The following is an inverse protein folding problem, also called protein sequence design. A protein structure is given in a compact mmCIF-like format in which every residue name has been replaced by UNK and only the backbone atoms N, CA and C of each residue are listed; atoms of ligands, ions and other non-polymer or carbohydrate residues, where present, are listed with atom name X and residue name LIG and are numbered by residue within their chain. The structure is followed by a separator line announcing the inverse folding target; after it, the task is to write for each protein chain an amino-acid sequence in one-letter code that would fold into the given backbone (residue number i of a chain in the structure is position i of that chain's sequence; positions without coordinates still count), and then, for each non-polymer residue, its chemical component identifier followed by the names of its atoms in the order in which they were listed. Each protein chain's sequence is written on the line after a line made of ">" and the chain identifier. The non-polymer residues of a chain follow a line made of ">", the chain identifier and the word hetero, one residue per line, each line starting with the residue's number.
data_IF_231939264627
#
_entry.id   IF_231939264627
#
_cell.length_a   1.000
_cell.length_b   1.000
_cell.length_c   1.000
_cell.angle_alpha   90.00
_cell.angle_beta   90.00
_cell.angle_gamma   90.00
#
_symmetry.space_group_name_H-M   'P 1'
#
loop_
_entity.id
_entity.type
_entity.pdbx_description
1 polymer ?
#
# COMPACT_ATOMS: atom_id res chain seq x y z
N UNK A 1 -10.83 -10.34 -1.04
CA UNK A 1 -10.09 -10.82 -0.52
C UNK A 1 -10.43 -11.45 1.37
N UNK A 2 -10.11 -9.91 1.83
CA UNK A 2 -10.46 -9.79 3.22
C UNK A 2 -11.73 -10.45 3.54
N UNK A 3 -13.04 -9.71 3.10
CA UNK A 3 -14.49 -10.47 3.25
C UNK A 3 -14.55 -12.13 3.68
N UNK A 4 -13.97 -12.71 2.24
CA UNK A 4 -14.24 -13.64 1.71
C UNK A 4 -13.34 -14.82 2.77
N UNK A 5 -11.99 -13.99 3.60
CA UNK A 5 -11.45 -14.98 4.10
C UNK A 5 -11.22 -14.78 5.39
N UNK A 6 -12.06 -13.96 5.57
CA UNK A 6 -12.51 -14.08 7.10
C UNK A 6 -12.61 -14.96 8.52
N UNK A 7 -13.26 -15.97 7.86
CA UNK A 7 -13.24 -17.39 8.56
C UNK A 7 -11.98 -17.64 8.71
N UNK A 8 -10.66 -17.20 8.58
CA UNK A 8 -9.83 -17.70 7.86
C UNK A 8 -8.51 -17.21 8.37
N UNK A 9 -8.94 -16.10 9.12
CA UNK A 9 -7.93 -14.63 9.83
C UNK A 9 -7.70 -14.06 8.55
N UNK A 10 -8.54 -13.61 7.64
CA UNK A 10 -8.57 -12.21 6.44
C UNK A 10 -7.21 -12.30 5.59
N UNK A 11 -7.01 -11.59 5.18
CA UNK A 11 -6.28 -10.90 3.71
C UNK A 11 -5.94 -9.32 4.34
N UNK A 12 -4.45 -9.48 4.86
CA UNK A 12 -3.75 -7.83 5.26
C UNK A 12 -3.13 -7.92 3.62
N UNK A 13 -2.79 -6.92 3.23
CA UNK A 13 -1.70 -6.55 1.87
C UNK A 13 -0.70 -6.40 2.58
N UNK A 14 0.48 -5.92 3.64
CA UNK A 14 1.49 -6.24 4.00
C UNK A 14 1.83 -7.60 4.49
N UNK A 15 0.71 -8.38 5.11
CA UNK A 15 1.10 -9.55 5.48
C UNK A 15 1.27 -10.89 4.51
N UNK A 16 0.70 -10.24 3.45
CA UNK A 16 0.52 -10.55 2.16
C UNK A 16 1.95 -10.42 1.48
N UNK A 17 2.47 -9.38 1.03
CA UNK A 17 3.44 -8.65 0.36
C UNK A 17 5.26 -9.65 1.77
N UNK A 18 4.88 -9.95 3.09
CA UNK A 18 6.21 -10.82 4.10
C UNK A 18 5.48 -12.32 2.90
N UNK A 19 4.21 -12.85 3.16
CA UNK A 19 4.44 -14.08 2.72
C UNK A 19 5.09 -14.79 1.13
N UNK A 20 5.35 -13.04 0.13
CA UNK A 20 5.48 -13.36 -1.13
C UNK A 20 7.21 -13.52 -0.61
N UNK A 21 7.74 -13.39 -0.43
CA UNK A 21 8.96 -12.53 0.00
C UNK A 21 9.95 -13.90 0.92
N UNK A 22 8.75 -14.30 2.35
CA UNK A 22 9.16 -15.81 2.62
C UNK A 22 8.33 -17.23 2.69
N UNK A 23 7.99 -16.75 1.82
CA UNK A 23 7.09 -18.57 1.52
C UNK A 23 6.79 -18.69 -0.03
N UNK A 24 5.94 -17.49 -0.64
CA UNK A 24 5.53 -18.02 -1.97
C UNK A 24 6.32 -17.96 -3.25
N UNK A 25 7.58 -17.20 -3.43
CA UNK A 25 8.33 -17.10 -4.02
C UNK A 25 9.40 -18.19 -4.06
N UNK A 26 9.43 -19.02 -5.13
CA UNK A 26 10.13 -20.12 -5.17
C UNK A 26 11.69 -19.93 -6.67
N UNK A 27 12.35 -19.15 -6.08
CA UNK A 27 13.55 -19.01 -7.08
C UNK A 27 15.06 -19.57 -6.76
N UNK A 28 15.02 -20.57 -5.51
CA UNK A 28 16.30 -21.02 -4.65
C UNK A 28 15.76 -22.39 -4.63
N UNK A 29 16.15 -23.80 -4.43
CA UNK A 29 15.93 -24.87 -4.84
C UNK A 29 16.01 -25.06 -3.14
N UNK A 30 16.93 -24.75 -2.36
CA UNK A 30 17.23 -25.15 -0.79
C UNK A 30 16.25 -24.28 0.08
N UNK A 31 15.47 -23.67 -0.24
CA UNK A 31 14.72 -22.97 0.88
C UNK A 31 13.39 -21.82 -0.49
N UNK A 32 12.59 -21.51 0.77
CA UNK A 32 11.32 -21.01 0.09
C UNK A 32 11.34 -19.61 0.54
N UNK A 33 10.73 -18.68 -0.34
CA UNK A 33 11.17 -17.25 -0.31
C UNK A 33 12.62 -16.71 -1.02
N UNK A 34 12.58 -15.51 -1.10
CA UNK A 34 13.93 -14.85 -0.77
C UNK A 34 14.76 -14.39 -0.27
N UNK A 35 14.79 -15.25 0.94
CA UNK A 35 15.73 -14.99 1.98
C UNK A 35 16.77 -13.80 2.04
N UNK A 36 15.50 -13.21 2.39
CA UNK A 36 15.61 -11.23 2.43
C UNK A 36 16.82 -11.01 4.11
N UNK A 37 16.91 -9.51 4.05
CA UNK A 37 18.08 -9.25 4.98
C UNK A 37 16.65 -9.49 6.42
N UNK A 38 16.75 -9.47 8.02
CA UNK A 38 15.96 -9.04 8.93
C UNK A 38 15.42 -7.69 8.80
N UNK A 39 16.59 -6.71 8.24
CA UNK A 39 16.28 -5.47 8.16
C UNK A 39 15.13 -4.98 6.97
N UNK A 40 15.57 -5.92 6.42
CA UNK A 40 14.09 -5.63 4.98
C UNK A 40 12.94 -6.46 4.88
N UNK A 41 12.50 -7.34 6.14
CA UNK A 41 11.68 -7.55 6.36
C UNK A 41 11.33 -6.97 7.29
N UNK A 42 11.99 -6.74 8.45
CA UNK A 42 11.29 -5.68 9.08
C UNK A 42 10.84 -4.36 9.04
N UNK A 43 11.36 -3.70 7.86
CA UNK A 43 10.93 -2.77 7.39
C UNK A 43 9.88 -2.80 6.52
N UNK A 44 9.57 -3.99 5.78
CA UNK A 44 8.50 -3.93 5.33
C UNK A 44 7.46 -4.56 6.21
N UNK A 45 7.37 -4.78 7.71
CA UNK A 45 6.09 -5.17 8.37
C UNK A 45 6.05 -3.65 9.07
N UNK A 46 6.89 -2.93 9.69
CA UNK A 46 6.94 -1.86 10.43
C UNK A 46 7.03 -0.51 10.12
N UNK A 47 7.06 -0.36 8.59
CA UNK A 47 7.26 0.86 8.27
C UNK A 47 6.41 2.22 8.59
N UNK A 48 4.81 1.31 8.26
CA UNK A 48 4.36 2.32 9.35
C UNK A 48 3.99 2.42 10.68
N UNK A 49 4.79 1.73 11.78
CA UNK A 49 5.48 1.94 13.19
C UNK A 49 5.13 0.61 13.57
N UNK A 50 4.71 0.58 14.99
CA UNK A 50 4.69 -0.99 15.60
C UNK A 50 4.11 -1.29 15.21
N UNK A 51 3.12 -2.42 15.50
CA UNK A 51 2.28 -3.42 15.64
C UNK A 51 1.80 -3.86 16.91
N UNK A 52 3.10 -4.04 17.67
CA UNK A 52 2.11 -4.78 18.87
C UNK A 52 2.81 -3.45 20.11
N UNK A 53 2.80 -3.73 21.20
CA UNK A 53 2.94 -2.84 22.73
C UNK A 53 2.53 -1.64 23.24
N UNK A 54 1.37 -1.45 22.28
CA UNK A 54 0.85 -0.06 22.71
C UNK A 54 -0.81 -0.10 22.90
N UNK A 55 -1.83 0.30 23.03
CA UNK A 55 -3.39 0.45 23.67
C UNK A 55 -3.84 0.45 22.44
N UNK A 56 -4.82 -0.42 22.16
CA UNK A 56 -5.19 -0.76 20.71
C UNK A 56 -4.93 -1.22 19.20
N UNK A 57 -3.60 -2.09 20.03
CA UNK A 57 -3.22 -2.51 19.14
C UNK A 57 -3.93 -3.69 18.31
N UNK A 58 -4.10 -3.76 16.57
CA UNK A 58 -5.21 -4.54 16.03
C UNK A 58 -4.80 -5.89 16.73
N UNK A 59 -5.78 -7.08 16.20
CA UNK A 59 -5.01 -8.45 16.26
C UNK A 59 -4.17 -8.70 14.84
N UNK A 60 -2.27 -9.02 15.46
CA UNK A 60 -1.96 -9.62 14.32
C UNK A 60 -2.36 -10.39 12.70
N UNK A 61 -2.15 -10.15 11.81
CA UNK A 61 -2.42 -11.01 10.68
C UNK A 61 -1.31 -12.39 10.74
N UNK A 62 -2.56 -12.95 10.43
CA UNK A 62 -2.34 -14.76 10.54
C UNK A 62 -0.62 -15.06 10.10
N UNK A 63 -0.04 -14.61 8.86
CA UNK A 63 1.10 -14.58 8.36
C UNK A 63 2.17 -14.07 8.54
N UNK A 64 2.14 -12.67 9.71
CA UNK A 64 3.00 -11.81 10.35
C UNK A 64 3.25 -12.59 11.88
N UNK A 65 1.86 -13.04 12.51
CA UNK A 65 2.29 -13.45 13.58
C UNK A 65 2.86 -15.48 13.03
N UNK A 66 2.29 -15.96 12.02
CA UNK A 66 3.16 -17.25 11.68
C UNK A 66 5.20 -17.06 11.47
N UNK A 67 5.15 -15.78 10.94
CA UNK A 67 6.53 -15.69 10.81
C UNK A 67 7.16 -15.11 12.01
N UNK A 68 6.97 -14.42 12.58
CA UNK A 68 7.53 -14.14 13.93
C UNK A 68 7.80 -14.70 14.93
N UNK A 69 6.56 -16.30 14.87
CA UNK A 69 7.23 -17.41 15.88
C UNK A 69 8.58 -17.86 15.32
N UNK A 70 9.08 -17.59 14.62
CA UNK A 70 10.12 -18.27 13.99
C UNK A 70 11.13 -17.33 14.49
N UNK A 71 11.14 -16.29 13.19
CA UNK A 71 12.24 -15.00 13.41
C UNK A 71 11.51 -13.90 14.12
N UNK A 72 11.78 -13.62 14.94
CA UNK A 72 11.44 -12.51 15.90
C UNK A 72 12.02 -10.76 15.22
N UNK A 73 10.97 -10.25 14.80
CA UNK A 73 10.65 -9.15 13.86
C UNK A 73 10.67 -7.76 14.82
N UNK A 74 10.50 -7.35 15.87
CA UNK A 74 10.57 -6.79 17.11
C UNK A 74 9.31 -6.05 16.83
N UNK A 75 7.85 -6.34 16.79
CA UNK A 75 7.16 -5.76 16.66
C UNK A 75 6.41 -4.81 17.54
N UNK A 76 7.03 -4.44 18.57
CA UNK A 76 6.51 -3.53 19.97
C UNK A 76 7.53 -1.98 19.62
N UNK A 77 8.76 -2.62 18.60
CA UNK A 77 9.19 -1.21 18.47
C UNK A 77 9.26 -0.58 17.09
N UNK A 78 9.91 0.21 16.58
CA UNK A 78 9.90 1.61 15.28
C UNK A 78 10.72 0.70 14.45
N UNK A 79 10.03 0.89 13.13
CA UNK A 79 11.53 0.33 12.33
C UNK A 79 12.37 1.34 11.83
N UNK A 80 13.60 1.01 11.58
CA UNK A 80 14.84 1.66 10.73
C UNK A 80 14.53 2.54 10.22
N UNK A 81 15.55 3.49 10.24
CA UNK A 81 15.25 5.30 9.43
C UNK A 81 14.82 4.73 7.86
N UNK A 82 15.98 4.22 7.78
CA UNK A 82 15.46 3.80 6.00
C UNK A 82 14.16 3.27 5.99
N UNK A 83 13.38 2.44 6.98
CA UNK A 83 12.30 2.06 6.41
C UNK A 83 10.86 3.87 6.75
N UNK A 84 11.15 3.91 7.39
CA UNK A 84 10.33 5.20 7.89
C UNK A 84 10.34 6.28 6.60
N UNK A 85 11.72 6.82 6.14
CA UNK A 85 11.90 7.26 5.13
C UNK A 85 11.41 6.83 4.01
N UNK A 86 11.32 5.53 3.68
CA UNK A 86 10.53 4.72 2.49
C UNK A 86 9.15 4.62 2.72
N UNK A 87 8.24 4.78 3.52
CA UNK A 87 7.52 5.03 3.85
C UNK A 87 6.61 6.59 3.71
N UNK A 88 7.26 7.42 4.13
CA UNK A 88 7.32 8.79 4.19
C UNK A 88 7.54 9.12 2.40
N UNK A 89 8.21 8.50 1.53
CA UNK A 89 8.73 8.86 0.15
C UNK A 89 7.42 7.96 -0.63
N UNK A 90 7.38 7.26 -0.36
CA UNK A 90 6.10 6.43 -0.60
C UNK A 90 4.47 7.59 -0.60
N UNK A 91 4.54 8.11 0.53
CA UNK A 91 3.05 9.12 0.78
C UNK A 91 3.30 10.33 -0.15
N UNK A 92 4.51 11.03 0.28
CA UNK A 92 4.86 11.83 -0.72
C UNK A 92 4.59 12.09 -2.31
N UNK A 93 5.04 10.39 -2.93
CA UNK A 93 5.09 9.86 -4.59
C UNK A 93 3.25 9.96 -4.67
N UNK A 94 2.10 9.34 -4.11
CA UNK A 94 0.74 8.95 -4.28
C UNK A 94 0.27 9.79 -4.18
N UNK A 95 0.15 10.65 -2.58
CA UNK A 95 -0.65 12.09 -2.78
C UNK A 95 -0.07 13.20 -3.86
N UNK A 96 0.91 13.20 -4.42
CA UNK A 96 1.38 14.17 -5.53
C UNK A 96 0.91 13.71 -6.74
N UNK A 97 0.64 12.25 -7.35
CA UNK A 97 0.41 11.32 -8.41
C UNK A 97 -0.66 11.63 -8.22
N UNK A 98 -1.80 11.55 -7.21
CA UNK A 98 -3.10 11.73 -7.46
C UNK A 98 -3.40 12.71 -7.52
N UNK A 99 -3.16 13.51 -7.58
CA UNK A 99 -3.78 15.00 -7.61
C UNK A 99 -3.37 15.23 -9.07
N UNK A 100 -2.23 14.66 -9.99
CA UNK A 100 -2.38 14.86 -11.22
C UNK A 100 -3.33 13.98 -12.03
N UNK A 101 -2.95 13.00 -11.76
CA UNK A 101 -4.11 11.58 -12.08
C UNK A 101 -5.79 12.35 -12.01
N UNK A 102 -6.17 12.23 -10.82
CA UNK A 102 -7.11 13.24 -10.78
C UNK A 102 -7.55 14.54 -11.73
N UNK A 103 -6.86 15.07 -11.61
CA UNK A 103 -6.77 16.44 -12.59
C UNK A 103 -6.79 15.74 -14.25
N UNK A 104 -6.10 15.37 -14.54
CA UNK A 104 -6.03 14.71 -16.09
C UNK A 104 -7.63 13.75 -16.37
N UNK A 105 -8.30 13.13 -15.10
CA UNK A 105 -9.30 11.88 -15.59
C UNK A 105 -10.27 12.70 -15.46
N UNK A 106 -10.33 13.99 -15.18
CA UNK A 106 -11.47 14.92 -14.74
C UNK A 106 -12.28 15.00 -13.48
N UNK A 107 -11.93 13.90 -12.67
CA UNK A 107 -11.93 14.05 -11.34
C UNK A 107 -13.23 15.02 -10.46
N UNK A 108 -11.71 16.47 -10.86
CA UNK A 108 -11.81 17.41 -9.92
C UNK A 108 -11.23 18.53 -10.85
N UNK A 109 -11.13 20.03 -10.61
CA UNK A 109 -10.59 20.74 -11.66
C UNK A 109 -9.62 21.50 -10.33
N UNK A 110 -8.20 22.46 -11.11
CA UNK A 110 -7.58 23.29 -10.36
C UNK A 110 -8.61 24.13 -9.56
N UNK A 111 -9.58 24.72 -9.86
CA UNK A 111 -10.53 25.63 -8.95
C UNK A 111 -10.94 24.53 -7.85
N UNK A 112 -11.00 23.63 -7.58
CA UNK A 112 -11.44 22.51 -6.63
C UNK A 112 -10.10 22.14 -5.46
N UNK A 113 -8.80 22.29 -6.11
CA UNK A 113 -7.79 22.73 -4.83
C UNK A 113 -7.35 23.90 -4.04
N UNK A 114 -8.09 25.19 -4.60
CA UNK A 114 -7.68 26.25 -4.13
C UNK A 114 -7.74 26.56 -3.08
N UNK A 115 -8.92 25.49 -1.93
CA UNK A 115 -9.04 25.85 -0.91
C UNK A 115 -8.60 24.55 0.07
N UNK A 116 -7.24 23.98 -0.62
CA UNK A 116 -6.37 22.93 0.21
C UNK A 116 -5.28 23.39 0.33
N UNK A 117 -5.06 23.41 1.84
CA UNK A 117 -3.78 24.18 2.61
C UNK A 117 -2.10 23.57 1.62
N UNK A 118 -1.36 24.43 1.19
CA UNK A 118 -0.31 24.08 0.45
C UNK A 118 -0.77 23.89 -0.78
N UNK A 119 -1.52 23.15 -1.36
CA UNK A 119 -1.66 22.65 -2.98
C UNK A 119 -2.08 24.31 -3.20
N UNK A 120 -3.87 24.74 -3.00
CA UNK A 120 -4.11 26.09 -3.66
C UNK A 120 -2.79 27.00 -3.64
N UNK A 121 -1.74 27.15 -2.77
CA UNK A 121 -0.96 28.55 -3.00
C UNK A 121 -0.40 27.71 -3.72
N UNK A 122 0.12 26.96 -4.09
CA UNK A 122 1.26 26.65 -4.96
C UNK A 122 0.82 26.18 -6.56
N UNK A 123 -1.02 26.05 -6.54
CA UNK A 123 -1.10 26.04 -7.86
C UNK A 123 -1.69 27.66 -8.44
N UNK A 124 -1.51 28.08 -7.15
CA UNK A 124 -1.90 29.81 -7.94
C UNK A 124 -0.26 30.62 -8.10
N UNK A 125 0.30 30.25 -7.46
CA UNK A 125 2.04 30.92 -7.57
C UNK A 125 2.39 30.25 -9.06
N UNK A 126 2.07 29.10 -9.32
CA UNK A 126 2.37 28.73 -11.04
C UNK A 126 2.19 29.96 -11.60
N UNK A 127 0.69 29.36 -11.20
CA UNK A 127 -0.44 30.43 -12.49
C UNK A 127 0.02 31.72 -12.49
N UNK A 128 0.20 32.38 -11.31
CA UNK A 128 0.46 33.85 -11.81
C UNK A 128 2.10 34.51 -11.89
N UNK A 129 3.06 33.14 -12.02
CA UNK A 129 4.22 33.20 -12.24
C UNK A 129 4.57 33.45 -13.95
N UNK A 130 3.70 32.61 -14.71
CA UNK A 130 3.14 32.37 -15.83
C UNK A 130 2.06 32.26 -16.43
N UNK A 131 1.52 33.73 -16.88
CA UNK A 131 -0.06 34.27 -17.14
C UNK A 131 -0.04 33.05 -18.69
N UNK A 132 -1.41 32.49 -18.82
CA UNK A 132 -1.56 31.54 -19.92
C UNK A 132 -0.87 30.30 -19.92
N UNK A 133 -0.24 30.25 -18.90
CA UNK A 133 0.12 28.21 -18.77
C UNK A 133 -0.72 27.69 -19.31
N UNK A 134 -0.24 26.67 -20.09
CA UNK A 134 -0.71 25.24 -20.79
C UNK A 134 -1.51 24.36 -19.35
N UNK A 135 -2.53 24.11 -19.38
CA UNK A 135 -3.51 23.27 -18.30
C UNK A 135 -2.04 22.02 -17.89
N UNK A 136 -2.04 21.49 -18.58
CA UNK A 136 -0.73 19.98 -18.48
C UNK A 136 0.74 20.40 -17.67
N UNK A 137 1.02 21.47 -18.43
CA UNK A 137 2.30 22.30 -18.24
C UNK A 137 2.43 23.07 -16.15
N UNK A 138 0.75 23.39 -16.01
CA UNK A 138 0.18 24.11 -14.60
C UNK A 138 0.85 22.75 -13.93
N UNK A 139 -0.30 21.53 -13.85
CA UNK A 139 -0.29 20.26 -13.22
C UNK A 139 0.66 20.08 -12.78
N UNK A 140 1.81 19.65 -14.08
CA UNK A 140 3.41 19.13 -13.57
C UNK A 140 4.32 19.96 -12.87
N UNK A 141 3.97 21.21 -13.52
CA UNK A 141 4.89 22.24 -12.29
C UNK A 141 4.55 22.81 -11.17
N UNK A 142 3.06 22.61 -10.68
CA UNK A 142 2.50 22.69 -9.76
C UNK A 142 3.01 21.23 -8.61
N UNK A 143 2.63 20.02 -9.25
CA UNK A 143 3.00 19.12 -8.97
C UNK A 143 4.43 18.76 -8.20
N UNK A 144 5.69 18.78 -8.86
CA UNK A 144 6.56 19.12 -8.78
C UNK A 144 7.29 20.38 -7.83
N UNK A 145 6.44 21.09 -7.30
CA UNK A 145 6.81 22.35 -6.65
C UNK A 145 6.55 21.17 -5.24
N UNK A 146 5.76 20.91 -5.52
CA UNK A 146 4.73 20.37 -4.32
C UNK A 146 5.88 19.34 -3.63
N UNK A 147 5.72 18.11 -4.33
CA UNK A 147 7.14 17.51 -4.02
C UNK A 147 8.27 17.88 -3.66
N UNK A 148 8.91 18.93 -4.06
CA UNK A 148 9.97 19.81 -3.79
C UNK A 148 9.66 20.27 -2.10
N UNK A 149 8.59 20.62 -1.34
CA UNK A 149 8.42 21.26 -0.58
C UNK A 149 8.25 20.48 0.61
N UNK A 150 7.56 19.31 0.21
CA UNK A 150 7.27 17.64 1.16
C UNK A 150 8.37 17.22 1.33
N UNK A 151 9.35 16.66 0.01
CA UNK A 151 10.61 16.60 0.90
C UNK A 151 11.57 17.95 1.14
N UNK A 152 11.65 19.02 1.21
CA UNK A 152 11.96 20.33 1.59
C UNK A 152 12.32 19.77 3.46
N UNK A 153 10.62 19.43 3.75
CA UNK A 153 9.86 19.72 5.19
C UNK A 153 10.80 18.30 5.73
N UNK A 154 10.20 17.25 4.89
CA UNK A 154 10.71 15.56 5.91
C UNK A 154 12.18 16.20 5.63
N UNK A 155 12.93 16.18 5.11
CA UNK A 155 14.72 16.45 5.12
C UNK A 155 14.98 17.48 6.51
N UNK A 156 14.09 18.86 6.62
CA UNK A 156 14.19 19.63 7.59
C UNK A 156 13.70 19.28 9.25
N UNK A 157 12.98 18.42 8.99
CA UNK A 157 12.23 17.99 10.79
C UNK A 157 12.97 16.83 10.89
N UNK A 158 13.21 15.99 9.98
CA UNK A 158 14.01 14.93 10.00
C UNK A 158 15.59 15.36 10.47
N UNK A 159 16.34 16.09 9.85
CA UNK A 159 17.51 16.59 11.07
C UNK A 159 17.18 17.16 12.16
N UNK A 160 16.09 18.09 12.32
CA UNK A 160 16.02 18.51 13.24
C UNK A 160 15.81 17.59 14.59
N UNK A 161 15.12 16.30 14.69
CA UNK A 161 14.78 15.22 15.39
C UNK A 161 16.26 14.41 15.51
N UNK A 162 16.89 14.07 14.46
CA UNK A 162 18.24 13.74 14.75
C UNK A 162 19.54 14.68 15.87
N UNK A 163 19.16 16.09 16.07
CA UNK A 163 19.65 16.68 16.39
C UNK A 163 19.36 16.57 18.31
N UNK A 164 18.00 16.85 17.90
CA UNK A 164 17.04 16.59 19.40
C UNK A 164 17.13 15.03 19.98
N UNK A 165 17.16 14.00 19.48
CA UNK A 165 17.19 12.78 19.71
C UNK A 165 18.19 12.08 20.15
N UNK A 166 19.43 12.26 18.83
CA UNK A 166 21.07 11.86 18.84
C UNK A 166 21.31 10.21 18.97
N UNK A 167 20.31 9.49 18.33
CA UNK A 167 20.58 8.31 18.28
C UNK A 167 21.72 7.81 17.88
N UNK A 168 22.64 7.23 18.35
CA UNK A 168 24.31 6.65 17.84
C UNK A 168 23.92 5.06 17.51
N UNK A 169 22.70 4.93 16.86
CA UNK A 169 22.70 3.53 16.24
C UNK A 169 21.59 2.95 15.75
N UNK A 170 21.28 2.33 14.77
CA UNK A 170 19.91 2.12 14.29
C UNK A 170 19.05 1.26 14.91
N UNK A 171 19.40 0.49 16.36
CA UNK A 171 19.20 -0.15 17.09
C UNK A 171 18.11 0.95 18.39
N UNK A 172 18.81 2.21 18.51
CA UNK A 172 18.40 3.18 19.00
C UNK A 172 17.20 4.17 18.81
N UNK A 173 17.69 4.31 17.06
CA UNK A 173 15.95 4.88 16.22
C UNK A 173 15.16 3.70 16.31
N UNK A 174 14.85 2.36 16.61
CA UNK A 174 14.02 1.36 16.75
C UNK A 174 13.23 1.62 18.03
N UNK A 175 14.24 1.77 19.09
CA UNK A 175 13.50 1.87 20.33
C UNK A 175 13.65 2.98 20.78
N UNK A 176 13.57 3.96 20.13
CA UNK A 176 13.37 5.50 20.00
C UNK A 176 11.50 6.14 20.80
N UNK A 177 10.89 4.86 20.54
CA UNK A 177 9.79 5.24 21.05
C UNK A 177 8.53 6.19 20.51
N UNK A 178 9.04 6.62 19.31
CA UNK A 178 8.41 7.70 18.57
C UNK A 178 9.52 7.67 16.73
N UNK A 179 8.43 8.28 15.73
CA UNK A 179 9.23 7.86 14.62
C UNK A 179 10.34 9.07 14.54
N UNK A 180 11.73 8.97 13.99
CA UNK A 180 12.90 9.72 13.84
C UNK A 180 12.55 10.60 12.54
N UNK A 181 12.08 9.97 11.33
CA UNK A 181 11.75 10.26 10.38
C UNK A 181 10.48 10.79 10.20
N UNK A 182 9.82 12.07 10.05
CA UNK A 182 9.03 12.82 9.78
C UNK A 182 8.58 13.58 9.42
N UNK A 183 7.19 14.31 8.94
CA UNK A 183 6.69 16.07 8.48
C UNK A 183 6.94 16.77 10.13
N UNK A 184 7.04 17.84 9.57
CA UNK A 184 6.75 18.68 10.86
C UNK A 184 5.15 18.60 11.01
N UNK A 185 4.57 19.55 12.24
CA UNK A 185 3.70 19.51 12.72
C UNK A 185 2.54 20.17 11.22
N UNK A 186 3.35 21.31 10.49
CA UNK A 186 2.26 22.16 9.63
C UNK A 186 2.10 21.01 8.84
N UNK A 187 3.63 20.60 7.88
CA UNK A 187 3.37 19.86 6.68
C UNK A 187 2.49 18.25 6.88
N UNK A 188 2.09 17.91 8.15
CA UNK A 188 1.22 17.22 8.57
C UNK A 188 -0.35 17.52 8.67
N UNK A 189 -0.27 18.58 9.05
CA UNK A 189 -1.79 19.12 8.85
C UNK A 189 -2.47 19.74 7.22
N UNK A 190 -0.97 20.22 6.23
CA UNK A 190 -1.21 19.78 4.96
C UNK A 190 -1.49 18.65 4.54
N UNK A 191 -0.53 17.49 4.66
CA UNK A 191 -0.92 15.95 4.35
C UNK A 191 -2.47 15.81 4.50
N UNK A 192 -2.88 15.93 5.37
CA UNK A 192 -3.69 15.49 5.80
C UNK A 192 -5.17 16.18 5.60
N UNK A 193 -4.73 17.36 5.29
CA UNK A 193 -6.27 18.25 4.46
C UNK A 193 -5.89 17.92 2.90
N UNK A 194 -4.81 17.82 2.14
CA UNK A 194 -4.73 16.79 1.09
C UNK A 194 -5.17 15.87 0.69
N UNK A 195 -5.15 14.41 1.53
CA UNK A 195 -5.77 13.53 1.61
C UNK A 195 -7.42 13.10 2.27
N UNK A 196 -7.58 14.46 2.33
CA UNK A 196 -9.38 14.26 3.23
C UNK A 196 -9.97 15.07 1.81
N UNK A 197 -8.92 15.77 1.07
CA UNK A 197 -9.69 16.17 -0.03
C UNK A 197 -9.58 15.12 -1.18
N UNK A 198 -8.48 14.58 -1.55
CA UNK A 198 -8.68 13.07 -2.76
C UNK A 198 -9.53 12.16 -2.44
N UNK A 199 -9.66 12.29 -0.63
CA UNK A 199 -10.62 11.31 -0.60
C UNK A 199 -12.04 11.55 -0.93
N UNK A 200 -12.71 13.09 -0.72
CA UNK A 200 -13.85 13.26 -1.17
C UNK A 200 -13.92 13.04 -2.98
N UNK A 201 -13.01 14.03 -3.34
CA UNK A 201 -12.90 14.18 -4.69
C UNK A 201 -12.05 13.32 -5.84
N UNK A 202 -11.59 12.32 -5.50
CA UNK A 202 -11.09 10.93 -6.32
C UNK A 202 -11.85 9.91 -5.94
N UNK A 203 -11.43 9.33 -4.74
CA UNK A 203 -11.77 7.99 -3.89
C UNK A 203 -13.14 7.71 -4.31
N UNK A 204 -13.97 8.70 -3.84
CA UNK A 204 -15.57 8.39 -3.97
C UNK A 204 -16.38 8.88 -4.53
N UNK A 205 -15.49 9.21 -5.90
CA UNK A 205 -16.26 10.05 -6.98
C UNK A 205 -17.16 8.52 -8.26
N UNK A 206 -18.01 8.99 -8.56
CA UNK A 206 -18.69 7.57 -8.67
C UNK A 206 -18.33 6.47 -9.91
N UNK A 207 -17.43 7.23 -10.76
CA UNK A 207 -16.42 6.62 -11.74
C UNK A 207 -15.78 5.93 -10.75
N UNK A 208 -14.91 5.97 -10.17
CA UNK A 208 -13.85 5.17 -9.42
C UNK A 208 -14.87 4.01 -8.61
N UNK A 209 -15.78 4.78 -7.37
CA UNK A 209 -16.89 3.70 -7.35
C UNK A 209 -17.23 2.01 -8.07
N UNK A 210 -17.75 3.05 -9.00
CA UNK A 210 -18.28 1.64 -10.35
C UNK A 210 -16.91 0.62 -10.22
N UNK A 211 -15.76 1.27 -10.49
CA UNK A 211 -14.60 0.40 -10.92
C UNK A 211 -14.42 -0.26 -9.62
N UNK A 212 -14.47 0.00 -8.87
CA UNK A 212 -13.76 -0.96 -7.37
C UNK A 212 -15.14 -1.87 -7.44
N UNK A 213 -16.50 -1.33 -7.82
CA UNK A 213 -17.49 -2.30 -7.31
C UNK A 213 -17.52 -3.52 -8.43
N UNK A 214 -17.01 -3.40 -9.53
CA UNK A 214 -16.98 -4.42 -10.76
C UNK A 214 -15.24 -4.97 -10.44
N UNK A 215 -14.43 -4.62 -9.80
CA UNK A 215 -13.39 -5.14 -9.34
C UNK A 215 -13.91 -6.64 -8.37
N UNK A 216 -14.64 -5.72 -7.22
CA UNK A 216 -14.56 -6.42 -6.08
C UNK A 216 -15.15 -7.98 -6.41
N UNK A 217 -16.32 -7.74 -7.30
CA UNK A 217 -17.35 -8.77 -8.06
C UNK A 217 -17.08 -9.70 -8.49
N UNK A 218 -15.18 -9.20 -9.57
CA UNK A 218 -14.28 -10.26 -9.79
C UNK A 218 -13.81 -10.86 -9.51
N UNK A 219 -13.15 -10.58 -8.24
CA UNK A 219 -12.40 -11.25 -7.04
C UNK A 219 -12.78 -12.43 -6.14
N UNK A 220 -14.68 -11.90 -5.62
CA UNK A 220 -15.47 -12.83 -5.03
C UNK A 220 -16.07 -13.83 -5.97
N UNK A 221 -16.08 -13.65 -7.03
CA UNK A 221 -16.56 -14.98 -8.42
C UNK A 221 -15.63 -16.10 -8.25
N UNK A 222 -14.18 -15.05 -8.60
CA UNK A 222 -13.09 -15.72 -8.85
C UNK A 222 -12.85 -17.19 -7.36
N UNK A 223 -12.80 -16.14 -6.57
CA UNK A 223 -12.24 -16.98 -4.96
C UNK A 223 -13.46 -17.61 -5.12
N UNK A 224 -15.02 -17.81 -4.95
CA UNK A 224 -15.63 -18.67 -4.67
C UNK A 224 -15.45 -20.08 -5.54
N UNK A 225 -15.66 -19.56 -6.92
CA UNK A 225 -15.15 -20.86 -7.90
C UNK A 225 -14.21 -21.46 -7.78
N UNK A 226 -12.67 -20.69 -7.32
CA UNK A 226 -11.69 -21.95 -7.03
C UNK A 226 -11.54 -22.35 -5.74
N UNK A 227 -12.19 -22.10 -5.00
CA UNK A 227 -12.68 -22.54 -3.94
C UNK A 227 -13.49 -23.91 -3.42
N UNK A 228 -14.62 -23.79 -4.28
CA UNK A 228 -15.64 -25.06 -4.55
C UNK A 228 -15.13 -25.76 -5.49
N UNK A 229 -14.14 -25.32 -6.26
CA UNK A 229 -14.31 -26.35 -7.73
C UNK A 229 -12.24 -25.92 -7.89
N UNK A 230 -11.53 -26.23 -6.86
CA UNK A 230 -9.87 -26.43 -6.77
C UNK A 230 -9.63 -26.59 -7.94
N UNK A 231 -9.79 -27.92 -8.78
CA UNK A 231 -9.39 -28.32 -10.02
C UNK A 231 -9.52 -27.51 -11.35
N UNK A 232 -10.15 -26.19 -10.67
CA UNK A 232 -9.76 -24.95 -11.71
C UNK A 232 -8.69 -24.20 -11.80
N UNK A 233 -8.05 -24.28 -10.74
CA UNK A 233 -6.89 -24.09 -10.55
C UNK A 233 -5.66 -24.35 -11.43
N UNK A 234 -4.73 -23.34 -11.86
CA UNK A 234 -3.54 -24.19 -12.31
C UNK A 234 -2.34 -25.08 -11.34
N UNK A 235 -2.51 -26.02 -12.25
CA UNK A 235 -1.41 -28.14 -11.41
C UNK A 235 -1.43 -27.29 -10.54
N UNK A 236 0.16 -26.45 -10.49
CA UNK A 236 0.87 -26.03 -8.79
C UNK A 236 0.40 -25.58 -7.68
N UNK A 237 -0.50 -24.58 -8.11
CA UNK A 237 -1.61 -24.27 -7.33
C UNK A 237 -2.67 -25.23 -6.60
N UNK A 238 -3.38 -26.71 -7.75
CA UNK A 238 -3.92 -27.49 -7.13
C UNK A 238 -3.34 -28.33 -6.20
N UNK A 239 -1.76 -28.62 -6.44
CA UNK A 239 -1.08 -29.44 -5.05
C UNK A 239 -1.34 -28.94 -3.57
N UNK A 240 -1.11 -27.71 -3.50
CA UNK A 240 -1.36 -27.23 -2.27
C UNK A 240 -2.93 -27.01 -1.88
N UNK A 241 -3.65 -27.60 -2.63
CA UNK A 241 -4.77 -27.54 -2.19
C UNK A 241 -4.89 -28.67 -1.71
N UNK A 242 -5.76 -29.27 0.42
CA UNK A 242 -6.31 -30.02 1.00
C UNK A 242 -7.87 -30.99 0.43
N UNK A 243 -8.07 -30.06 -0.39
CA UNK A 243 -10.05 -30.24 -0.98
C UNK A 243 -10.87 -29.38 -0.71
N UNK A 244 -11.60 -29.68 -1.16
CA UNK A 244 -12.84 -27.95 -1.61
C UNK A 244 -13.34 -27.98 -0.32
N UNK A 245 -13.60 -26.53 -0.14
CA UNK A 245 -14.07 -25.51 0.88
C UNK A 245 -13.21 -25.23 1.96
N UNK A 246 -11.81 -26.11 1.78
CA UNK A 246 -11.19 -26.04 3.37
C UNK A 246 -10.48 -25.28 3.55
N UNK A 247 -10.37 -24.71 4.68
CA UNK A 247 -9.31 -23.74 5.59
C UNK A 247 -8.34 -22.92 4.50
N UNK A 248 -7.29 -24.36 4.27
CA UNK A 248 -6.16 -24.50 3.63
C UNK A 248 -6.39 -23.79 2.13
N UNK A 249 -7.32 -24.27 0.77
CA UNK A 249 -7.73 -24.45 -0.11
C UNK A 249 -7.62 -23.03 -0.25
N UNK A 250 -8.42 -22.30 0.94
CA UNK A 250 -9.37 -21.13 0.87
C UNK A 250 -7.95 -19.98 0.99
N UNK A 251 -6.79 -20.48 1.72
CA UNK A 251 -5.68 -19.18 1.91
C UNK A 251 -4.84 -19.38 -0.14
N UNK A 252 -4.52 -20.94 -0.03
CA UNK A 252 -3.87 -21.28 -1.56
C UNK A 252 -5.10 -20.28 -2.77
N UNK A 253 -6.57 -20.19 -2.64
CA UNK A 253 -6.76 -19.62 -3.77
C UNK A 253 -6.86 -18.35 -3.65
N UNK A 254 -6.48 -17.78 -2.06
CA UNK A 254 -6.31 -15.89 -2.11
C UNK A 254 -4.94 -15.44 -2.49
N UNK A 255 -4.33 -16.47 -2.08
CA UNK A 255 -2.18 -16.11 -2.32
C UNK A 255 -2.74 -16.33 -3.95
N UNK A 256 -3.05 -17.11 -4.81
CA UNK A 256 -3.03 -17.05 -6.60
C UNK A 256 -4.29 -15.75 -6.31
N UNK A 257 -4.84 -15.64 -6.12
CA UNK A 257 -5.49 -14.09 -6.42
C UNK A 257 -4.91 -13.18 -6.22
N UNK A 258 -4.31 -13.19 -5.56
CA UNK A 258 -3.45 -11.77 -4.96
C UNK A 258 -2.28 -11.84 -5.77
N UNK A 259 -1.51 -13.12 -6.09
CA UNK A 259 -0.53 -12.84 -7.48
C UNK A 259 -0.69 -12.30 -8.88
N UNK A 260 -2.19 -12.07 -8.77
CA UNK A 260 -2.97 -12.11 -9.91
C UNK A 260 -2.38 -10.40 -10.53
N UNK A 261 -2.25 -9.90 -11.65
CA UNK A 261 -2.41 -8.57 -11.82
C UNK A 261 -3.77 -8.55 -12.34
N UNK A 262 -4.26 -6.84 -12.54
CA UNK A 262 -5.79 -6.80 -12.53
C UNK A 262 -5.85 -7.23 -14.22
N UNK A 263 -5.60 -7.08 -15.25
CA UNK A 263 -5.68 -7.44 -16.95
C UNK A 263 -5.62 -9.47 -16.39
N UNK A 264 -4.95 -9.95 -15.74
CA UNK A 264 -4.66 -11.19 -15.77
C UNK A 264 -6.19 -11.85 -15.25
N UNK A 265 -6.46 -11.28 -13.70
CA UNK A 265 -7.39 -11.30 -13.37
C UNK A 265 -8.72 -10.99 -14.13
N UNK A 266 -9.41 -10.28 -14.76
CA UNK A 266 -10.08 -9.75 -15.86
C UNK A 266 -10.14 -11.09 -16.66
N UNK A 267 -8.88 -11.40 -17.13
CA UNK A 267 -8.71 -12.41 -18.23
C UNK A 267 -9.11 -13.93 -17.69
N UNK A 268 -8.28 -13.85 -17.05
CA UNK A 268 -9.02 -15.24 -15.97
C UNK A 268 -10.36 -15.44 -15.50
N UNK A 269 -11.23 -14.43 -14.99
CA UNK A 269 -12.62 -14.22 -15.27
C UNK A 269 -13.45 -14.95 -16.06
N UNK A 270 -12.73 -13.95 -17.11
CA UNK A 270 -13.55 -14.68 -18.73
C UNK A 270 -13.47 -15.85 -19.17
N UNK A 271 -12.07 -16.55 -19.21
CA UNK A 271 -12.03 -17.71 -18.95
C UNK A 271 -13.14 -18.88 -18.42
N UNK A 272 -13.15 -18.39 -17.45
CA UNK A 272 -13.51 -19.09 -16.38
C UNK A 272 -15.17 -19.17 -16.31
N UNK A 273 -15.84 -18.23 -16.52
CA UNK A 273 -17.16 -17.43 -16.57
C UNK A 273 -17.99 -17.90 -17.84
N UNK A 274 -17.34 -17.31 -18.83
CA UNK A 274 -17.68 -17.27 -20.15
C UNK A 274 -17.37 -18.36 -21.38
N UNK A 275 -18.45 -19.13 -21.27
CA UNK A 275 -18.34 -20.54 -22.03
C UNK A 275 -18.18 -19.90 -23.94
N UNK A 276 -17.98 -18.41 -24.27
CA UNK A 276 -17.65 -18.50 -25.36
C UNK A 276 -15.71 -18.30 -25.58
N UNK A 277 -15.30 -18.13 -24.05
CA UNK A 277 -13.89 -18.30 -23.95
C UNK A 277 -13.03 -19.16 -24.92
N UNK A 278 -12.13 -19.42 -25.49
CA UNK A 278 -11.26 -20.86 -25.25
C UNK A 278 -10.96 -21.15 -24.09
N UNK A 279 -10.51 -22.09 -23.56
CA UNK A 279 -9.83 -22.38 -22.14
C UNK A 279 -8.06 -22.05 -22.61
#
# INVERSE_FOLDING_TARGET
>A
LQEMTASIGGFDHNAQSLRIVTKLEHRYHQFDGLNLTWETLEGLVKHNGPLTGFPGARPLPVAIASYVAKDDLELDHFASAEAQVASLADDIAYNNHDIDDGLRAGLFTVADLEGVPLVGPVFAEVKAEIPGIDESLHIHESVRRLIGLMVGDLLAETRRRISEYAPGTADEVRRLGRPLVAFSAEMRQNDAALKAFLFRHMYRHYKVNRMASKARRVVKDLYRLLLAEPECLPPEWQTLCNGKGSPETGRVVADYIAGMTDRFALDEYRRLFDMQETP
#
